data_IF_007549873582
#
_entry.id   IF_007549873582
#
_cell.length_a   1.000
_cell.length_b   1.000
_cell.length_c   1.000
_cell.angle_alpha   90.00
_cell.angle_beta   90.00
_cell.angle_gamma   90.00
#
_symmetry.space_group_name_H-M   'P 1'
#
loop_
_entity.id
_entity.type
_entity.pdbx_description
1 polymer ?
#
# COMPACT_ATOMS: atom_id res chain seq x y z
N UNK A 1 20.90 8.28 12.54
CA UNK A 1 20.87 8.90 11.15
C UNK A 1 20.45 8.29 9.97
N UNK A 2 21.48 7.03 10.46
CA UNK A 2 21.64 6.45 8.38
C UNK A 2 20.23 5.60 8.27
N UNK A 3 19.61 5.59 9.28
CA UNK A 3 18.02 4.73 8.35
C UNK A 3 17.17 5.44 8.33
N UNK A 4 16.68 7.27 8.04
CA UNK A 4 16.29 8.15 8.22
C UNK A 4 15.96 8.37 6.52
N UNK A 5 16.79 8.26 5.95
CA UNK A 5 16.86 8.29 4.39
C UNK A 5 16.11 6.79 3.92
N UNK A 6 16.17 6.30 4.01
CA UNK A 6 16.12 4.50 3.69
C UNK A 6 14.21 4.60 3.85
N UNK A 7 13.99 5.17 5.49
CA UNK A 7 12.95 4.90 5.63
C UNK A 7 11.89 6.44 5.02
N UNK A 8 12.31 7.75 4.85
CA UNK A 8 12.04 8.33 4.14
C UNK A 8 11.86 7.71 2.16
N UNK A 9 12.81 7.39 1.93
CA UNK A 9 12.80 6.34 0.48
C UNK A 9 11.55 5.66 0.70
N UNK A 10 11.56 4.19 1.26
CA UNK A 10 10.42 3.23 1.60
C UNK A 10 8.55 4.14 2.10
N UNK A 11 8.65 5.16 2.07
CA UNK A 11 7.71 6.26 2.60
C UNK A 11 7.36 6.79 1.55
N UNK A 12 7.75 7.43 0.32
CA UNK A 12 8.04 7.98 -0.78
C UNK A 12 7.11 6.85 -1.95
N UNK A 13 7.75 5.44 -1.91
CA UNK A 13 7.68 4.23 -2.25
C UNK A 13 6.13 3.67 -2.36
N UNK A 14 6.05 4.11 -1.07
CA UNK A 14 4.47 3.46 -0.63
C UNK A 14 3.34 4.53 -0.98
N UNK A 15 3.82 6.10 -0.69
CA UNK A 15 2.68 7.17 -1.42
C UNK A 15 2.66 7.12 -2.43
N UNK A 16 3.07 6.39 -3.43
CA UNK A 16 2.85 5.65 -5.08
C UNK A 16 1.47 4.93 -4.84
N UNK A 17 1.23 4.22 -3.37
CA UNK A 17 0.22 3.07 -3.34
C UNK A 17 -1.35 3.14 -4.50
N UNK A 18 -1.79 2.36 -4.37
CA UNK A 18 -3.51 2.54 -5.15
C UNK A 18 -4.23 3.20 -4.01
N UNK A 19 -4.07 3.08 -2.81
CA UNK A 19 -4.75 3.72 -2.00
C UNK A 19 -4.78 5.11 -1.17
N UNK A 20 -2.93 5.47 -1.11
CA UNK A 20 -2.96 6.47 -0.92
C UNK A 20 -2.53 7.81 -2.51
N UNK A 21 -2.61 6.97 -3.32
CA UNK A 21 -2.65 8.24 -4.37
C UNK A 21 -3.71 8.10 -5.35
N UNK A 22 -3.89 6.95 -6.00
CA UNK A 22 -5.02 6.80 -6.53
C UNK A 22 -6.31 6.62 -6.70
N UNK A 23 -6.49 6.60 -5.75
CA UNK A 23 -8.05 6.53 -4.94
C UNK A 23 -8.22 8.05 -4.86
N UNK A 24 -7.77 8.96 -3.71
CA UNK A 24 -7.86 10.13 -3.49
C UNK A 24 -7.70 11.14 -5.30
N UNK A 25 -7.42 10.57 -6.13
CA UNK A 25 -7.15 11.22 -7.83
C UNK A 25 -8.29 10.82 -7.80
N UNK A 26 -8.89 9.59 -8.25
CA UNK A 26 -10.51 8.86 -8.73
C UNK A 26 -11.19 9.71 -7.86
N UNK A 27 -11.36 9.81 -6.80
CA UNK A 27 -12.53 10.71 -6.39
C UNK A 27 -12.20 12.40 -6.87
N UNK A 28 -11.09 12.38 -6.83
CA UNK A 28 -11.32 14.36 -7.35
C UNK A 28 -11.63 14.34 -8.42
N UNK A 29 -10.90 13.36 -9.59
CA UNK A 29 -11.82 13.85 -11.10
C UNK A 29 -13.17 13.39 -11.41
N UNK A 30 -13.66 12.47 -10.34
CA UNK A 30 -15.34 12.01 -10.55
C UNK A 30 -16.10 13.23 -10.32
N UNK A 31 -15.73 13.87 -8.92
CA UNK A 31 -16.36 14.71 -8.04
C UNK A 31 -16.17 16.31 -9.05
N UNK A 32 -15.07 16.31 -9.68
CA UNK A 32 -14.96 17.30 -10.52
C UNK A 32 -14.74 18.78 -9.34
N UNK A 33 -14.13 18.44 -8.05
CA UNK A 33 -14.15 19.36 -7.12
C UNK A 33 -13.30 18.41 -5.70
N UNK A 34 -12.14 19.14 -5.39
CA UNK A 34 -11.73 18.50 -3.76
C UNK A 34 -12.82 18.85 -2.59
N UNK A 35 -13.36 17.98 -2.26
CA UNK A 35 -14.23 18.09 -1.53
C UNK A 35 -13.44 17.60 -0.18
N UNK A 36 -12.84 18.98 0.88
CA UNK A 36 -11.90 18.54 1.44
C UNK A 36 -12.04 17.71 2.73
N UNK A 37 -13.54 17.69 3.10
CA UNK A 37 -14.13 17.19 4.78
C UNK A 37 -13.98 15.27 4.12
N UNK A 38 -14.44 15.22 3.23
CA UNK A 38 -14.52 13.56 3.02
C UNK A 38 -13.22 12.96 2.80
N UNK A 39 -12.44 14.02 1.70
CA UNK A 39 -10.97 13.47 1.54
C UNK A 39 -10.15 13.41 3.05
N UNK A 40 -9.78 14.40 3.63
CA UNK A 40 -9.24 14.45 5.05
C UNK A 40 -10.08 13.11 6.17
N UNK A 41 -11.17 12.91 5.96
CA UNK A 41 -11.85 11.40 6.65
C UNK A 41 -11.06 10.19 6.03
N UNK A 42 -11.15 10.06 4.75
CA UNK A 42 -10.60 9.21 3.94
C UNK A 42 -8.86 8.54 3.97
N UNK A 43 -8.21 9.79 3.72
CA UNK A 43 -6.72 10.02 4.25
C UNK A 43 -6.16 9.61 5.43
N UNK A 44 -7.02 10.74 6.38
CA UNK A 44 -7.09 9.83 8.41
C UNK A 44 -7.28 8.57 8.45
N UNK A 45 -8.06 7.95 8.02
CA UNK A 45 -8.88 6.48 8.04
C UNK A 45 -7.58 5.62 7.79
N UNK A 46 -6.64 5.82 6.48
CA UNK A 46 -5.59 5.27 5.64
C UNK A 46 -4.68 4.98 6.94
N UNK A 47 -4.36 6.29 6.66
CA UNK A 47 -3.15 6.77 8.04
C UNK A 47 -3.34 6.27 9.20
N UNK A 48 -4.43 5.85 9.81
CA UNK A 48 -5.00 5.44 11.17
C UNK A 48 -4.39 3.96 10.88
N UNK A 49 -5.44 3.25 10.02
CA UNK A 49 -5.29 1.83 9.68
C UNK A 49 -3.24 1.94 9.48
N UNK A 50 -2.56 2.12 8.78
CA UNK A 50 -1.17 1.99 8.51
C UNK A 50 -0.66 2.31 10.03
N UNK A 51 -1.14 3.22 10.78
CA UNK A 51 -0.27 3.51 12.06
C UNK A 51 -0.47 1.99 12.82
N UNK A 52 -1.65 1.93 12.84
CA UNK A 52 -2.23 0.92 13.58
C UNK A 52 -1.60 -0.56 13.46
N UNK A 53 -1.91 -0.85 12.34
CA UNK A 53 -1.20 -2.10 11.70
C UNK A 53 0.69 -1.67 11.75
N UNK A 54 1.13 -0.76 11.98
CA UNK A 54 2.80 -0.45 12.36
C UNK A 54 2.81 -0.67 13.40
N UNK A 55 1.95 -0.61 14.46
CA UNK A 55 2.00 -0.47 15.99
C UNK A 55 2.17 -2.05 16.07
N UNK A 56 1.21 -2.28 15.88
CA UNK A 56 1.30 -4.23 15.67
C UNK A 56 2.68 -5.25 14.84
N UNK A 57 2.65 -4.33 14.03
CA UNK A 57 3.77 -5.08 13.38
C UNK A 57 5.43 -5.49 14.50
N UNK A 58 5.71 -3.75 14.77
CA UNK A 58 6.76 -3.69 15.79
C UNK A 58 6.72 -4.25 16.90
N UNK A 59 5.50 -4.08 17.80
CA UNK A 59 5.46 -5.31 18.44
C UNK A 59 5.28 -6.49 18.12
N UNK A 60 4.80 -7.27 17.39
CA UNK A 60 4.79 -8.89 16.60
C UNK A 60 6.52 -8.79 16.60
N UNK A 61 7.19 -8.24 15.99
CA UNK A 61 8.62 -8.58 15.69
C UNK A 61 9.56 -8.24 17.06
N UNK A 62 9.43 -7.63 18.01
CA UNK A 62 9.57 -7.47 19.47
C UNK A 62 9.17 -9.14 20.28
N UNK A 63 7.89 -9.55 20.21
CA UNK A 63 7.52 -10.64 20.92
C UNK A 63 7.44 -12.00 20.42
N UNK A 64 7.65 -12.14 18.97
CA UNK A 64 7.40 -13.28 18.30
C UNK A 64 8.91 -13.48 17.37
N UNK A 65 9.47 -12.61 17.21
CA UNK A 65 10.86 -12.53 16.54
C UNK A 65 11.23 -14.26 16.94
N UNK A 66 11.88 -14.51 18.28
CA UNK A 66 12.44 -15.49 18.31
C UNK A 66 11.66 -17.35 18.24
N UNK A 67 10.36 -16.75 18.15
CA UNK A 67 9.28 -17.97 18.36
C UNK A 67 8.89 -18.39 16.48
N UNK A 68 8.61 -16.82 16.33
CA UNK A 68 8.29 -16.62 14.15
C UNK A 68 9.44 -17.79 13.92
N UNK A 69 10.51 -17.05 14.03
CA UNK A 69 12.13 -17.76 13.06
C UNK A 69 12.13 -19.30 13.56
N UNK A 70 11.38 -19.79 14.93
CA UNK A 70 11.60 -21.35 15.08
C UNK A 70 10.36 -21.73 14.68
N UNK A 71 9.22 -21.73 14.20
CA UNK A 71 7.91 -21.39 13.62
C UNK A 71 7.98 -21.46 11.89
N UNK A 72 9.12 -20.63 11.78
CA UNK A 72 9.06 -20.86 10.18
C UNK A 72 10.11 -21.76 9.78
N UNK A 73 10.70 -22.16 10.59
CA UNK A 73 11.70 -23.93 10.54
C UNK A 73 10.96 -24.59 10.25
N UNK A 74 9.55 -25.02 11.06
CA UNK A 74 8.75 -26.22 10.54
C UNK A 74 8.45 -26.67 9.65
N UNK A 75 8.34 -28.25 9.28
CA UNK A 75 8.19 -28.15 8.10
C UNK A 75 6.93 -27.63 7.37
N UNK A 76 5.48 -27.69 8.27
CA UNK A 76 4.55 -27.74 7.83
C UNK A 76 4.51 -26.27 7.70
N UNK A 77 5.22 -25.37 8.63
CA UNK A 77 5.46 -23.71 7.84
C UNK A 77 5.51 -23.32 6.59
N UNK A 78 7.04 -24.34 6.19
CA UNK A 78 7.75 -24.05 5.30
C UNK A 78 6.52 -24.84 3.63
N UNK A 79 5.58 -25.23 4.26
CA UNK A 79 4.15 -25.90 2.78
C UNK A 79 3.90 -24.85 2.69
N UNK A 80 3.24 -24.85 4.08
CA UNK A 80 2.21 -23.39 3.99
C UNK A 80 2.66 -22.20 3.45
N UNK A 81 4.07 -22.03 3.57
CA UNK A 81 4.95 -20.51 2.73
C UNK A 81 5.21 -20.81 0.73
N UNK A 82 4.76 -22.05 0.90
CA UNK A 82 5.62 -22.78 -0.43
C UNK A 82 4.02 -22.21 -1.30
N UNK A 83 2.63 -23.12 -0.51
CA UNK A 83 1.60 -22.81 -1.08
C UNK A 83 1.31 -21.43 -0.85
N UNK A 84 1.60 -20.81 -0.55
CA UNK A 84 0.95 -18.91 -0.08
C UNK A 84 2.13 -18.47 -1.40
N UNK A 85 3.78 -19.01 -1.75
CA UNK A 85 4.70 -18.61 -2.75
C UNK A 85 3.49 -18.93 -3.92
N UNK A 86 3.30 -19.34 -4.26
CA UNK A 86 2.73 -20.50 -5.38
C UNK A 86 1.05 -20.03 -5.51
N UNK A 87 0.42 -19.52 -5.32
CA UNK A 87 -0.50 -18.80 -5.36
C UNK A 87 -0.30 -17.06 -5.67
N UNK A 88 0.38 -17.01 -4.81
CA UNK A 88 0.76 -15.34 -4.79
C UNK A 88 1.68 -15.02 -6.75
N UNK A 89 2.22 -15.93 -6.55
CA UNK A 89 3.05 -16.29 -8.12
C UNK A 89 1.72 -16.66 -9.33
N UNK A 90 0.98 -17.03 -9.43
CA UNK A 90 0.52 -17.92 -9.77
C UNK A 90 -0.27 -16.81 -10.27
N UNK A 91 -1.24 -15.54 -9.15
CA UNK A 91 -2.10 -14.37 -9.33
C UNK A 91 -0.92 -13.57 -9.56
N UNK A 92 0.43 -13.27 -9.75
CA UNK A 92 1.00 -12.25 -9.80
C UNK A 92 1.18 -12.58 -11.58
N UNK A 93 0.89 -13.67 -12.19
CA UNK A 93 1.94 -14.33 -13.61
C UNK A 93 0.63 -14.41 -14.40
N UNK A 94 -0.88 -15.22 -13.58
CA UNK A 94 -1.82 -15.41 -14.34
C UNK A 94 -3.25 -14.57 -14.15
N UNK A 95 -3.11 -13.28 -13.49
CA UNK A 95 -4.15 -12.59 -13.19
C UNK A 95 -4.01 -11.77 -14.28
N UNK A 96 -5.48 -11.49 -14.55
CA UNK A 96 -6.11 -10.79 -15.63
C UNK A 96 -5.23 -9.25 -15.51
N UNK A 97 -4.85 -9.35 -17.03
CA UNK A 97 -4.33 -8.22 -17.51
C UNK A 97 -5.21 -7.24 -17.20
N UNK A 98 -4.41 -5.96 -16.70
CA UNK A 98 -5.79 -4.69 -16.37
C UNK A 98 -5.63 -4.30 -17.80
N UNK A 99 -6.86 -4.11 -18.12
CA UNK A 99 -7.89 -3.36 -19.37
C UNK A 99 -6.63 -1.73 -19.23
N UNK A 100 -5.88 -1.22 -20.52
CA UNK A 100 -5.13 -0.49 -20.67
C UNK A 100 -6.17 0.41 -21.02
N UNK A 101 -5.78 1.87 -20.67
CA UNK A 101 -7.09 3.05 -20.58
C UNK A 101 -7.11 3.12 -22.26
N UNK A 102 -8.18 3.17 -22.71
CA UNK A 102 -8.39 3.51 -23.96
C UNK A 102 -8.83 5.40 -23.73
N UNK A 103 -8.26 5.94 -24.44
CA UNK A 103 -8.99 7.59 -24.80
C UNK A 103 -10.05 7.89 -25.16
N UNK A 104 -10.91 7.94 -23.95
CA UNK A 104 -12.34 8.38 -24.41
C UNK A 104 -13.35 7.78 -23.87
N UNK A 105 -12.74 6.19 -23.33
CA UNK A 105 -13.71 5.51 -22.27
C UNK A 105 -13.95 6.22 -20.50
N UNK A 106 -15.03 6.64 -20.42
CA UNK A 106 -15.52 7.01 -19.29
C UNK A 106 -15.39 6.20 -18.45
N UNK A 107 -14.77 5.19 -18.55
CA UNK A 107 -14.83 3.85 -17.21
C UNK A 107 -15.66 3.96 -16.28
N UNK A 108 -15.59 5.40 -15.58
CA UNK A 108 -15.93 5.86 -14.06
C UNK A 108 -17.77 5.92 -14.01
N UNK A 109 -18.43 5.19 -14.90
CA UNK A 109 -19.97 5.09 -14.95
C UNK A 109 -20.52 4.46 -14.10
N UNK A 110 -20.46 5.27 -12.71
CA UNK A 110 -21.13 5.36 -11.71
C UNK A 110 -21.59 6.96 -10.76
N UNK A 111 -22.84 7.69 -11.08
CA UNK A 111 -23.28 8.58 -10.50
C UNK A 111 -22.28 8.77 -9.35
N UNK A 112 -22.05 10.24 -9.07
CA UNK A 112 -21.38 10.23 -7.74
C UNK A 112 -22.15 9.96 -6.72
N UNK A 113 -22.02 8.91 -5.91
CA UNK A 113 -22.87 8.85 -4.80
C UNK A 113 -22.19 10.09 -3.93
N UNK A 114 -23.29 10.72 -2.72
CA UNK A 114 -22.49 11.44 -2.02
C UNK A 114 -22.10 11.25 -1.13
N UNK A 115 -20.48 11.58 -1.34
CA UNK A 115 -19.42 11.51 -0.52
C UNK A 115 -19.50 11.65 1.24
N UNK A 116 -20.68 10.59 1.86
CA UNK A 116 -20.59 10.33 3.49
C UNK A 116 -19.33 9.79 4.17
N UNK A 117 -18.90 10.34 5.42
CA UNK A 117 -18.31 10.26 6.03
C UNK A 117 -17.85 8.81 6.10
N UNK A 118 -18.87 8.15 6.59
CA UNK A 118 -19.61 6.54 6.48
C UNK A 118 -18.69 6.16 5.44
N UNK A 119 -19.04 6.40 4.09
CA UNK A 119 -18.69 5.58 2.99
C UNK A 119 -16.81 5.76 2.57
N UNK A 120 -16.53 7.26 3.05
CA UNK A 120 -14.86 7.20 3.22
C UNK A 120 -14.44 6.68 3.84
N UNK A 121 -14.73 6.46 5.09
CA UNK A 121 -13.83 5.18 6.37
C UNK A 121 -14.04 4.18 5.86
N UNK A 122 -14.99 3.32 5.12
CA UNK A 122 -15.19 2.12 4.41
C UNK A 122 -14.26 1.78 2.80
N UNK A 123 -14.15 3.01 2.84
CA UNK A 123 -13.22 3.10 1.53
C UNK A 123 -11.91 3.06 2.21
N UNK A 124 -11.42 3.99 3.40
CA UNK A 124 -9.79 3.80 3.31
C UNK A 124 -9.81 2.51 3.75
N UNK A 125 -10.66 1.81 4.51
CA UNK A 125 -10.42 0.46 5.23
C UNK A 125 -10.48 -0.83 4.39
N UNK A 126 -11.10 -0.69 3.26
CA UNK A 126 -11.50 -1.21 2.08
C UNK A 126 -9.79 -1.30 1.46
N UNK A 127 -9.10 0.28 0.90
CA UNK A 127 -7.92 0.32 0.54
C UNK A 127 -6.82 -0.76 0.90
N UNK A 128 -6.66 0.29 2.36
CA UNK A 128 -5.86 -0.19 2.94
C UNK A 128 -5.40 -2.02 3.36
N UNK A 129 -6.82 -2.72 3.44
CA UNK A 129 -6.60 -3.94 3.91
C UNK A 129 -6.57 -4.96 2.09
N UNK A 130 -6.66 -4.14 1.56
CA UNK A 130 -6.86 -4.32 -0.57
C UNK A 130 -5.07 -4.41 -0.72
N UNK A 131 -4.16 -3.07 -0.12
CA UNK A 131 -2.94 -3.33 0.12
C UNK A 131 -1.88 -3.96 1.17
N UNK A 132 -2.83 -4.44 1.89
CA UNK A 132 -2.09 -5.19 2.71
C UNK A 132 -1.02 -6.41 2.60
N UNK A 133 -1.50 -6.87 1.39
CA UNK A 133 -0.69 -7.95 0.66
C UNK A 133 0.61 -7.93 -0.06
N UNK A 134 0.64 -6.09 -0.49
CA UNK A 134 1.59 -5.95 -1.37
C UNK A 134 2.42 -4.53 -0.14
N UNK A 135 2.00 -4.37 1.04
CA UNK A 135 3.00 -3.17 1.68
C UNK A 135 4.33 -4.02 1.94
N UNK A 136 4.94 -4.55 1.39
CA UNK A 136 6.49 -4.60 1.24
C UNK A 136 7.28 -3.60 1.73
N UNK A 137 6.79 -2.20 1.47
CA UNK A 137 8.36 -1.30 1.50
C UNK A 137 7.76 -0.84 3.20
N UNK A 138 6.47 -1.03 3.53
CA UNK A 138 5.92 -0.76 5.25
C UNK A 138 6.82 -1.95 5.81
N UNK A 139 6.53 -3.21 5.33
CA UNK A 139 6.84 -4.17 6.43
C UNK A 139 8.30 -4.09 6.71
N UNK A 140 9.21 -3.55 5.61
CA UNK A 140 10.49 -3.54 5.53
C UNK A 140 10.95 -2.15 6.91
N UNK A 141 10.03 -1.30 6.20
CA UNK A 141 9.89 0.35 7.55
C UNK A 141 9.89 -0.25 8.92
N UNK A 142 8.96 -0.85 8.85
CA UNK A 142 8.64 -1.48 10.59
C UNK A 142 9.47 -2.32 10.85
N UNK A 143 10.16 -3.47 10.58
CA UNK A 143 11.43 -4.38 10.35
C UNK A 143 12.77 -3.56 10.83
N UNK A 144 12.84 -2.23 10.47
CA UNK A 144 13.60 -1.50 10.55
C UNK A 144 13.70 -0.60 11.64
N UNK A 145 12.26 -0.35 12.33
CA UNK A 145 12.03 0.42 13.01
C UNK A 145 12.05 -0.43 14.24
N UNK A 146 11.47 -2.04 14.17
CA UNK A 146 11.49 -2.41 15.27
C UNK A 146 13.05 -3.14 15.65
N UNK A 147 13.97 -3.06 14.66
CA UNK A 147 15.51 -3.21 15.20
C UNK A 147 16.15 -2.24 16.04
N UNK A 148 15.73 -0.81 15.46
CA UNK A 148 16.29 0.47 15.92
C UNK A 148 16.77 0.38 17.33
N UNK A 149 17.14 1.06 18.04
CA UNK A 149 17.85 1.27 19.80
C UNK A 149 16.86 1.76 20.53
N UNK A 150 15.72 2.35 19.41
CA UNK A 150 14.73 3.06 20.27
C UNK A 150 13.78 3.32 21.11
N UNK A 151 13.26 3.79 22.93
CA UNK A 151 12.54 3.11 23.00
C UNK A 151 10.88 3.34 22.48
N UNK A 152 10.48 2.76 23.22
CA UNK A 152 8.89 3.00 22.43
C UNK A 152 8.10 4.00 21.91
N UNK A 153 8.16 5.00 22.70
CA UNK A 153 7.51 6.58 22.46
C UNK A 153 8.51 7.05 21.08
N UNK A 154 10.16 6.55 20.56
CA UNK A 154 10.61 7.02 19.59
C UNK A 154 10.49 6.20 18.61
N UNK A 155 9.90 4.87 18.51
CA UNK A 155 9.14 4.31 17.21
C UNK A 155 8.06 4.78 16.80
N UNK A 156 7.14 5.19 17.96
CA UNK A 156 5.67 5.42 17.85
C UNK A 156 6.22 6.97 17.05
N UNK A 157 6.55 7.55 17.22
CA UNK A 157 6.79 9.06 16.64
C UNK A 157 7.40 8.90 15.03
N UNK A 158 8.61 7.97 14.80
CA UNK A 158 8.79 7.46 13.48
C UNK A 158 7.53 6.84 12.59
N UNK A 159 6.75 6.00 13.44
CA UNK A 159 5.97 5.40 12.32
C UNK A 159 5.25 6.46 12.31
N UNK A 160 4.58 7.33 13.41
CA UNK A 160 3.75 8.72 12.32
C UNK A 160 4.49 9.39 11.39
N UNK A 161 5.64 9.69 11.70
CA UNK A 161 6.23 10.40 10.80
C UNK A 161 6.17 9.81 9.15
N UNK A 162 6.87 8.57 9.52
CA UNK A 162 6.64 7.82 7.88
C UNK A 162 5.22 7.36 7.58
N UNK A 163 4.33 7.31 7.97
CA UNK A 163 2.88 7.64 7.49
C UNK A 163 2.39 9.32 7.27
N UNK A 164 3.32 10.20 7.99
CA UNK A 164 2.96 11.55 7.48
C UNK A 164 3.58 11.64 5.71
N UNK A 165 4.74 11.20 5.66
CA UNK A 165 5.60 11.31 4.55
C UNK A 165 5.01 10.82 3.51
N UNK A 166 3.97 9.41 3.69
CA UNK A 166 3.37 8.52 2.97
C UNK A 166 2.39 9.12 2.11
N UNK A 167 1.36 9.70 3.25
CA UNK A 167 0.24 10.88 2.84
C UNK A 167 0.73 12.13 1.83
N UNK A 168 2.03 12.41 2.12
CA UNK A 168 2.28 13.51 1.92
C UNK A 168 1.96 14.23 0.21
N UNK A 169 2.18 13.31 -0.88
CA UNK A 169 1.83 13.44 -2.23
C UNK A 169 0.48 13.67 -2.49
N UNK A 170 -0.58 12.87 -2.05
CA UNK A 170 -1.68 12.35 -2.10
C UNK A 170 -2.28 14.38 -1.31
N UNK A 171 -1.56 14.79 -0.20
CA UNK A 171 -2.15 15.88 0.17
C UNK A 171 -1.64 17.06 -0.82
N UNK A 172 -0.20 16.82 -1.34
CA UNK A 172 0.18 17.87 -2.31
C UNK A 172 -0.85 17.98 -3.34
N UNK A 173 -1.10 16.85 -4.42
CA UNK A 173 -1.78 17.10 -5.21
C UNK A 173 -3.23 17.35 -4.44
N UNK A 174 -4.04 17.55 -3.26
CA UNK A 174 -5.10 17.68 -3.74
C UNK A 174 -5.09 19.49 -3.42
N UNK A 175 -4.14 19.87 -2.51
CA UNK A 175 -4.04 21.14 -2.32
C UNK A 175 -3.34 22.06 -3.92
N UNK A 176 -3.17 21.28 -4.78
CA UNK A 176 -2.50 21.58 -5.66
C UNK A 176 -4.05 21.61 -6.41
N UNK A 177 -4.90 20.57 -6.70
CA UNK A 177 -5.77 20.28 -7.52
C UNK A 177 -7.27 21.59 -6.70
N UNK A 178 -6.90 22.19 -5.61
CA UNK A 178 -7.59 22.88 -5.21
C UNK A 178 -7.82 24.32 -5.43
N UNK A 179 -6.33 24.64 -5.05
CA UNK A 179 -5.93 26.00 -5.42
C UNK A 179 -5.29 26.30 -7.39
N UNK A 180 -5.51 25.60 -7.74
CA UNK A 180 -5.36 25.55 -9.20
C UNK A 180 -6.93 25.51 -10.05
N UNK A 181 -7.53 24.61 -9.07
CA UNK A 181 -9.07 24.33 -10.30
C UNK A 181 -9.03 23.35 -10.92
N UNK A 182 -9.92 24.36 -11.84
CA UNK A 182 -9.98 23.84 -13.37
C UNK A 182 -9.13 23.93 -13.99
N UNK A 183 -7.82 24.47 -14.10
CA UNK A 183 -6.93 24.17 -14.97
C UNK A 183 -5.87 22.66 -14.56
N UNK A 184 -6.42 22.31 -13.47
CA UNK A 184 -5.65 21.28 -13.23
C UNK A 184 -6.10 20.18 -13.10
N UNK A 185 -7.80 19.88 -12.92
CA UNK A 185 -8.35 18.77 -12.95
C UNK A 185 -8.72 18.11 -14.65
N UNK A 186 -8.48 18.77 -15.79
CA UNK A 186 -8.10 18.10 -17.01
C UNK A 186 -6.87 17.67 -17.30
N UNK A 187 -5.77 17.64 -16.30
CA UNK A 187 -4.39 16.97 -16.55
C UNK A 187 -4.48 16.01 -15.43
N UNK A 188 -5.02 15.93 -14.42
CA UNK A 188 -5.40 14.71 -13.24
C UNK A 188 -5.92 14.01 -13.64
N UNK A 189 -7.26 14.19 -14.76
CA UNK A 189 -8.15 13.27 -15.37
C UNK A 189 -7.35 12.52 -16.23
N UNK A 190 -6.18 13.10 -17.15
CA UNK A 190 -6.20 12.13 -18.53
C UNK A 190 -4.83 11.59 -17.58
N UNK A 191 -4.10 11.75 -16.49
CA UNK A 191 -3.42 10.69 -15.27
C UNK A 191 -3.61 9.56 -14.56
N UNK A 192 -5.01 10.01 -14.29
CA UNK A 192 -5.48 9.31 -13.34
C UNK A 192 -5.84 7.66 -14.11
N UNK A 193 -6.24 6.89 -15.24
CA UNK A 193 -6.28 5.75 -15.56
C UNK A 193 -4.95 5.39 -15.89
N UNK A 194 -4.05 6.01 -16.17
CA UNK A 194 -2.49 5.70 -16.63
C UNK A 194 -1.73 5.20 -15.02
N UNK A 195 -2.32 5.90 -14.25
CA UNK A 195 -1.85 6.02 -12.23
C UNK A 195 -2.25 4.55 -12.17
N UNK A 196 -4.01 4.32 -12.38
CA UNK A 196 -4.47 3.26 -12.03
C UNK A 196 -4.17 1.76 -12.61
N UNK A 197 -3.62 2.04 -13.95
CA UNK A 197 -3.30 0.93 -14.75
C UNK A 197 -1.50 0.45 -14.15
N UNK A 198 -0.88 1.43 -14.25
CA UNK A 198 0.61 1.17 -13.41
C UNK A 198 0.68 0.79 -12.57
N UNK A 199 -0.35 1.00 -11.35
CA UNK A 199 -0.38 0.76 -9.96
C UNK A 199 -1.02 -0.99 -9.82
N UNK A 200 -1.27 -1.28 -10.98
CA UNK A 200 -2.13 -2.57 -10.90
C UNK A 200 -1.17 -3.34 -11.39
N UNK A 201 -0.27 -3.21 -12.48
CA UNK A 201 0.71 -3.38 -13.24
C UNK A 201 1.70 -4.27 -12.02
N UNK A 202 1.90 -2.97 -11.25
CA UNK A 202 3.07 -2.94 -10.51
C UNK A 202 2.56 -4.08 -9.25
N UNK A 203 1.57 -4.12 -8.93
CA UNK A 203 1.22 -4.93 -8.19
C UNK A 203 1.23 -6.55 -8.48
N UNK A 204 0.68 -6.51 -9.82
CA UNK A 204 0.55 -8.12 -10.23
C UNK A 204 2.90 -8.32 -10.29
N UNK A 205 3.56 -7.29 -10.47
CA UNK A 205 4.87 -7.97 -10.77
C UNK A 205 5.20 -8.03 -9.09
N UNK A 206 4.72 -7.60 -8.49
CA UNK A 206 5.28 -7.71 -6.70
C UNK A 206 4.76 -8.60 -6.45
N UNK A 207 3.42 -9.30 -6.83
CA UNK A 207 2.78 -10.41 -6.18
C UNK A 207 3.91 -11.83 -6.79
N UNK A 208 4.27 -11.34 -8.10
CA UNK A 208 5.12 -12.63 -9.19
C UNK A 208 6.40 -12.35 -8.17
N UNK A 209 6.94 -11.46 -8.31
CA UNK A 209 8.56 -11.88 -8.02
C UNK A 209 8.71 -12.41 -6.53
N UNK A 210 7.55 -11.95 -5.44
CA UNK A 210 7.27 -12.39 -4.10
C UNK A 210 7.12 -13.70 -4.26
N UNK A 211 6.45 -14.09 -4.56
CA UNK A 211 5.61 -15.78 -5.17
C UNK A 211 6.67 -16.43 -5.01
N UNK A 212 7.25 -16.00 -6.72
CA UNK A 212 8.00 -16.78 -6.91
C UNK A 212 9.84 -17.27 -5.75
N UNK A 213 9.88 -15.78 -4.90
CA UNK A 213 10.81 -16.06 -4.11
C UNK A 213 10.53 -16.62 -2.87
N UNK A 214 9.42 -16.31 -2.50
CA UNK A 214 8.80 -17.59 -1.27
C UNK A 214 8.70 -18.79 -1.81
N UNK A 215 8.22 -18.90 -2.90
CA UNK A 215 8.04 -20.77 -3.07
C UNK A 215 9.34 -21.31 -3.18
N UNK A 216 10.36 -20.38 -3.76
CA UNK A 216 11.85 -20.87 -4.44
C UNK A 216 12.70 -21.04 -3.21
N UNK A 217 12.08 -20.51 -2.09
CA UNK A 217 12.60 -20.67 -0.57
C UNK A 217 12.50 -21.85 0.21
N UNK A 218 11.17 -21.64 0.71
CA UNK A 218 10.35 -23.01 0.61
C UNK A 218 10.65 -24.59 0.12
N UNK A 219 11.14 -24.31 -1.00
CA UNK A 219 11.38 -25.76 -1.94
C UNK A 219 12.37 -25.99 -2.15
N UNK A 220 13.41 -24.84 -1.83
CA UNK A 220 15.19 -25.61 -1.31
C UNK A 220 15.07 -25.42 0.22
N UNK A 221 14.29 -25.73 1.16
CA UNK A 221 14.22 -25.72 2.78
C UNK A 221 13.74 -27.39 2.57
N UNK A 222 12.64 -27.59 1.79
CA UNK A 222 11.77 -28.74 1.89
C UNK A 222 13.04 -29.60 0.96
N UNK A 223 13.38 -29.73 -0.09
CA UNK A 223 14.57 -30.52 -0.30
C UNK A 223 14.15 -30.67 -1.82
N UNK A 224 12.41 -30.25 -2.54
CA UNK A 224 12.28 -30.42 -3.66
C UNK A 224 13.30 -29.78 -4.75
N UNK A 225 14.30 -28.72 -4.51
CA UNK A 225 14.81 -27.91 -5.31
C UNK A 225 16.36 -29.22 -5.34
N UNK A 226 16.72 -30.46 -5.58
CA UNK A 226 17.98 -31.02 -5.59
C UNK A 226 19.23 -30.47 -6.49
#
# INVERSE_FOLDING_TARGET
MEHAATLAGLALLDSTSLGTLVIPIALVVRSRRVDRGPMTIYLTTVCLVYLGLGIALVAGFGLIGSAAAHLARTETAQWATLVIGVVLAGFGILGPDPARPEPGTDSLGSRPTPASAGTMIVLGLGASLAEAATMVPYIAATGIIASSPEAWPGRIVTLILYCLVMIAPALALLVLADTLGQRFLPKLARIAPRLEYEAKVTLLWIAAILGLHLAGRSAGALGLLG
#
